data_IF_098493540166
#
_entry.id   IF_098493540166
#
_cell.length_a   1.000
_cell.length_b   1.000
_cell.length_c   1.000
_cell.angle_alpha   90.00
_cell.angle_beta   90.00
_cell.angle_gamma   90.00
#
_symmetry.space_group_name_H-M   'P 1'
#
loop_
_entity.id
_entity.type
_entity.pdbx_description
1 polymer ?
#
# COMPACT_ATOMS: atom_id res chain seq x y z
N UNK A 1 5.02 -6.03 -28.10
CA UNK A 1 6.01 -5.15 -26.74
C UNK A 1 5.57 -4.96 -25.35
N UNK A 2 4.62 -3.51 -25.25
CA UNK A 2 4.45 -3.47 -23.72
C UNK A 2 2.91 -4.66 -23.08
N UNK A 3 1.93 -4.66 -23.79
CA UNK A 3 1.22 -6.08 -23.66
C UNK A 3 1.53 -6.90 -23.06
N UNK A 4 2.71 -7.77 -24.01
CA UNK A 4 3.08 -8.72 -24.10
C UNK A 4 4.51 -8.98 -23.33
N UNK A 5 5.21 -8.01 -22.54
CA UNK A 5 5.66 -8.19 -21.44
C UNK A 5 4.67 -8.58 -20.32
N UNK A 6 3.70 -7.23 -20.57
CA UNK A 6 3.08 -7.52 -19.29
C UNK A 6 2.28 -8.87 -18.58
N UNK A 7 1.79 -9.77 -20.25
CA UNK A 7 1.15 -11.12 -20.34
C UNK A 7 2.01 -12.07 -19.93
N UNK A 8 3.68 -11.79 -19.56
CA UNK A 8 4.51 -12.77 -19.40
C UNK A 8 4.95 -12.90 -17.73
N UNK A 9 4.61 -11.57 -16.90
CA UNK A 9 4.49 -11.06 -15.72
C UNK A 9 4.10 -12.53 -14.79
N UNK A 10 5.07 -13.06 -13.77
CA UNK A 10 4.35 -13.79 -13.51
C UNK A 10 3.46 -12.97 -12.04
N UNK A 11 2.47 -13.50 -11.39
CA UNK A 11 1.87 -13.26 -10.83
C UNK A 11 1.95 -12.74 -8.95
N UNK A 12 3.26 -13.06 -8.80
CA UNK A 12 4.39 -12.47 -8.11
C UNK A 12 4.70 -11.78 -8.39
N UNK A 13 5.63 -11.58 -9.46
CA UNK A 13 6.26 -10.30 -9.58
C UNK A 13 5.41 -9.27 -9.64
N UNK A 14 4.19 -9.09 -10.74
CA UNK A 14 3.63 -8.32 -10.31
C UNK A 14 2.83 -8.15 -9.17
N UNK A 15 2.38 -8.83 -8.05
CA UNK A 15 2.22 -8.36 -6.55
C UNK A 15 3.49 -7.59 -5.84
N UNK A 16 4.64 -7.85 -5.88
CA UNK A 16 5.83 -7.68 -5.44
C UNK A 16 5.71 -5.82 -6.14
N UNK A 17 5.64 -6.04 -7.64
CA UNK A 17 5.22 -4.64 -8.11
C UNK A 17 4.54 -3.78 -7.70
N UNK A 18 3.47 -4.08 -7.16
CA UNK A 18 2.24 -3.02 -6.60
C UNK A 18 2.34 -2.78 -5.41
N UNK A 19 3.16 -3.61 -4.24
CA UNK A 19 3.95 -3.47 -3.36
C UNK A 19 4.75 -2.23 -3.05
N UNK A 20 5.71 -2.14 -4.32
CA UNK A 20 7.12 -1.35 -4.19
C UNK A 20 6.43 0.31 -4.88
N UNK A 21 4.99 -0.18 -5.27
CA UNK A 21 4.28 1.34 -5.82
C UNK A 21 3.51 1.73 -4.85
N UNK A 22 3.22 0.66 -4.07
CA UNK A 22 2.06 1.12 -3.22
C UNK A 22 3.30 2.16 -1.59
N UNK A 23 4.79 1.26 -1.40
CA UNK A 23 5.33 1.65 -1.01
C UNK A 23 5.97 3.47 -1.44
N UNK A 24 6.18 3.32 -2.48
CA UNK A 24 6.73 4.58 -2.95
C UNK A 24 5.84 5.63 -3.17
N UNK A 25 4.40 5.48 -3.54
CA UNK A 25 3.23 6.16 -3.49
C UNK A 25 3.15 7.16 -1.92
N UNK A 26 3.12 6.12 -0.72
CA UNK A 26 2.85 6.20 0.92
C UNK A 26 4.16 7.41 1.67
N UNK A 27 5.35 6.92 0.64
CA UNK A 27 6.36 7.62 0.86
C UNK A 27 6.57 8.78 0.55
N UNK A 28 6.07 8.91 -0.83
CA UNK A 28 6.22 10.24 -1.78
C UNK A 28 5.02 11.27 -1.44
N UNK A 29 3.60 11.14 -0.64
CA UNK A 29 3.06 11.36 0.06
C UNK A 29 3.53 12.24 1.18
N UNK A 30 3.96 11.28 2.01
CA UNK A 30 4.58 11.64 3.70
C UNK A 30 5.58 12.79 2.91
N UNK A 31 6.48 12.69 2.69
CA UNK A 31 7.52 13.83 1.95
C UNK A 31 7.09 14.85 1.38
N UNK A 32 6.07 14.71 0.90
CA UNK A 32 5.47 16.71 -0.01
C UNK A 32 5.10 16.74 1.50
N UNK A 33 4.89 16.08 2.87
CA UNK A 33 3.90 16.69 4.06
C UNK A 33 4.87 17.04 4.63
N UNK A 34 6.36 17.15 4.48
CA UNK A 34 7.64 17.12 5.52
C UNK A 34 7.89 15.62 6.13
N UNK A 35 7.31 14.86 6.38
CA UNK A 35 7.55 13.62 6.94
C UNK A 35 8.81 13.00 6.29
N UNK A 36 9.53 12.05 6.84
CA UNK A 36 10.62 10.70 7.04
C UNK A 36 10.24 9.74 7.10
N UNK A 37 9.77 8.55 5.86
CA UNK A 37 9.58 7.52 6.94
C UNK A 37 10.39 6.85 6.87
N UNK A 38 10.34 5.65 7.54
CA UNK A 38 11.38 3.69 7.22
C UNK A 38 10.95 3.21 6.09
N UNK A 39 11.18 3.21 5.15
CA UNK A 39 10.73 1.87 3.78
C UNK A 39 10.23 0.74 4.38
N UNK A 40 11.44 0.23 5.53
CA UNK A 40 11.44 -1.42 6.47
C UNK A 40 9.75 -0.93 6.90
N UNK A 41 9.53 0.18 7.71
CA UNK A 41 7.98 0.34 8.29
C UNK A 41 6.66 0.31 8.02
N UNK A 42 6.85 0.75 6.30
CA UNK A 42 5.92 1.00 5.59
C UNK A 42 6.22 -0.64 4.35
N UNK A 43 7.10 -1.38 4.49
CA UNK A 43 6.70 -2.32 3.40
C UNK A 43 6.39 -3.27 4.04
N UNK A 44 6.74 -3.40 5.93
CA UNK A 44 6.19 -4.77 6.90
C UNK A 44 4.23 -4.08 6.61
N UNK A 45 4.35 -3.07 7.23
CA UNK A 45 2.78 -2.18 6.81
C UNK A 45 1.98 -2.86 6.14
N UNK A 46 2.72 -2.98 5.08
CA UNK A 46 1.86 -3.41 3.69
C UNK A 46 1.60 -4.57 3.45
N UNK A 47 2.48 -5.47 3.55
CA UNK A 47 2.47 -7.07 3.99
C UNK A 47 1.76 -7.35 4.73
N UNK A 48 1.71 -6.82 5.97
CA UNK A 48 0.78 -7.24 7.18
C UNK A 48 -0.82 -7.18 6.32
N UNK A 49 -1.15 -6.01 5.58
CA UNK A 49 -2.66 -6.19 5.11
C UNK A 49 -2.44 -6.92 3.45
N UNK A 50 -1.70 -7.45 3.02
CA UNK A 50 -1.67 -7.93 1.64
C UNK A 50 -1.04 -8.92 1.63
N UNK A 51 -0.50 -9.68 2.16
CA UNK A 51 -0.13 -11.09 2.53
C UNK A 51 -0.57 -11.91 3.28
N UNK A 52 -1.32 -12.70 2.85
CA UNK A 52 -2.28 -13.84 4.00
C UNK A 52 -1.03 -15.05 4.76
N UNK A 53 0.34 -14.64 4.26
CA UNK A 53 1.42 -15.72 5.33
C UNK A 53 2.01 -14.75 6.03
N UNK A 54 1.84 -13.73 6.50
CA UNK A 54 2.27 -12.87 6.95
C UNK A 54 2.62 -13.26 8.05
N UNK A 55 3.85 -13.29 8.75
CA UNK A 55 4.31 -13.39 9.86
C UNK A 55 4.16 -12.36 11.54
N UNK A 56 2.86 -12.37 11.96
CA UNK A 56 2.57 -11.65 12.88
C UNK A 56 3.38 -11.69 14.32
N UNK A 57 4.26 -12.58 14.38
CA UNK A 57 4.92 -12.62 15.97
C UNK A 57 6.69 -12.78 15.54
N UNK A 58 7.30 -12.43 13.99
CA UNK A 58 8.39 -12.09 13.96
C UNK A 58 8.56 -10.40 13.37
N UNK A 59 7.23 -10.11 13.26
CA UNK A 59 6.95 -8.27 12.64
C UNK A 59 8.04 -7.91 13.49
N UNK A 60 8.93 -6.84 13.49
CA UNK A 60 9.47 -5.65 14.40
C UNK A 60 9.63 -4.36 13.86
N UNK A 61 8.95 -4.10 12.24
CA UNK A 61 9.37 -3.15 11.46
C UNK A 61 7.98 -2.72 11.35
N UNK A 62 6.66 -2.71 11.43
CA UNK A 62 5.66 -2.18 11.45
C UNK A 62 5.14 -1.46 12.30
N UNK A 63 4.48 -0.09 13.03
CA UNK A 63 4.82 0.82 13.78
C UNK A 63 2.84 1.01 13.70
N UNK A 64 2.03 1.17 14.46
CA UNK A 64 0.69 1.90 14.13
C UNK A 64 0.45 3.28 13.11
N UNK A 65 1.92 4.11 13.37
CA UNK A 65 1.43 5.11 12.56
C UNK A 65 2.02 4.38 10.70
N UNK A 66 2.82 3.73 10.32
CA UNK A 66 2.86 2.88 9.21
C UNK A 66 1.82 2.17 9.03
N UNK A 67 1.17 1.91 9.85
CA UNK A 67 -0.11 1.04 9.84
C UNK A 67 -1.40 1.64 9.26
N UNK A 68 -1.35 2.78 10.12
CA UNK A 68 -2.49 3.81 9.59
C UNK A 68 -2.06 4.51 8.15
N UNK A 69 -0.99 5.14 7.60
CA UNK A 69 -0.84 5.52 6.68
C UNK A 69 -1.23 4.32 5.30
N UNK A 70 -0.48 3.48 5.46
CA UNK A 70 -1.04 1.95 4.34
C UNK A 70 -2.42 1.80 4.39
N UNK A 71 -3.35 2.01 5.70
CA UNK A 71 -4.55 1.89 5.48
C UNK A 71 -5.23 3.19 4.96
N UNK A 72 -4.70 4.14 5.44
CA UNK A 72 -5.55 5.20 4.23
C UNK A 72 -4.91 5.62 2.46
N UNK A 73 -4.01 5.19 2.23
CA UNK A 73 -3.35 5.16 0.88
C UNK A 73 -4.49 3.84 -0.02
N UNK A 74 -4.92 2.71 0.78
CA UNK A 74 -5.23 1.81 0.63
C UNK A 74 -6.99 2.39 0.54
N UNK A 75 -7.17 2.83 1.53
CA UNK A 75 -8.70 3.45 1.36
C UNK A 75 -8.92 4.28 -0.02
N UNK A 76 -7.80 5.22 -0.01
CA UNK A 76 -8.30 6.57 -1.15
C UNK A 76 -8.49 5.60 -2.51
N UNK A 77 -7.66 4.11 -2.73
CA UNK A 77 -7.36 3.63 -3.73
C UNK A 77 -8.95 2.87 -4.22
N UNK A 78 -9.16 2.57 -3.20
CA UNK A 78 -10.01 1.96 -3.64
C UNK A 78 -11.79 2.51 -3.21
N UNK A 79 -11.59 3.69 -2.98
CA UNK A 79 -12.53 4.50 -2.58
C UNK A 79 -12.96 5.47 -3.84
N UNK A 80 -12.51 5.09 -4.89
CA UNK A 80 -12.79 6.02 -6.47
C UNK A 80 -14.00 6.56 -6.86
N UNK A 81 -15.39 5.55 -6.18
CA UNK A 81 -16.87 6.21 -6.67
C UNK A 81 -16.91 7.51 -6.52
N UNK A 82 -17.65 8.17 -7.37
CA UNK A 82 -17.93 9.60 -6.63
C UNK A 82 -18.86 9.15 -5.64
N UNK A 83 -18.72 10.82 -4.99
CA UNK A 83 -19.09 11.21 -3.81
C UNK A 83 -20.67 11.31 -4.13
N UNK A 84 -21.59 11.13 -3.16
CA UNK A 84 -22.85 11.41 -3.51
C UNK A 84 -23.74 11.96 -1.73
N UNK A 85 -25.16 11.96 -1.87
CA UNK A 85 -25.93 12.92 -0.86
C UNK A 85 -25.87 11.52 0.44
N UNK A 86 -26.23 10.17 -0.44
CA UNK A 86 -26.43 9.24 0.95
C UNK A 86 -25.14 8.96 1.17
N UNK A 87 -23.75 8.76 0.64
CA UNK A 87 -22.13 8.39 1.06
C UNK A 87 -21.94 9.61 2.13
N UNK A 88 -22.41 10.64 1.75
CA UNK A 88 -22.14 12.00 2.83
C UNK A 88 -22.49 11.81 3.96
N UNK A 89 -23.76 11.45 3.92
CA UNK A 89 -24.70 11.10 5.80
C UNK A 89 -24.28 9.19 6.15
N UNK A 90 -24.04 8.79 5.48
CA UNK A 90 -23.19 7.15 5.71
C UNK A 90 -24.37 6.53 6.00
#
# INVERSE_FOLDING_TARGET
MLKEIISNISGNDLLKAQISALEDEIISSSLIEGERLKRSSIHSSVKKRLDENFDWLADTHATRYSDNQVLLILEANLNKTPMNFERLHG
#
